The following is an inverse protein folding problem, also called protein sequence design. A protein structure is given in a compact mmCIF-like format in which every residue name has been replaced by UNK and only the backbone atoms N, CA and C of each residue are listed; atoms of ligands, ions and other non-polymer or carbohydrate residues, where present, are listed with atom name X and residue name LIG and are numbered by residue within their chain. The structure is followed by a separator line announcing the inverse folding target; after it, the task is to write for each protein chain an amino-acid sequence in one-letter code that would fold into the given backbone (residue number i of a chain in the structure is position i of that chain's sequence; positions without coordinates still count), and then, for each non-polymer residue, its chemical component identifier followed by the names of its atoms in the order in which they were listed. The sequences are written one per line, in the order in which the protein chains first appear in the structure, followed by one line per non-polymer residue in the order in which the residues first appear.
data_IF_214603434915
#
_entry.id   IF_214603434915
#
_cell.length_a   1.000
_cell.length_b   1.000
_cell.length_c   1.000
_cell.angle_alpha   90.00
_cell.angle_beta   90.00
_cell.angle_gamma   90.00
#
_symmetry.space_group_name_H-M   'P 1'
#
loop_
_entity.id
_entity.type
_entity.pdbx_description
1 polymer ?
#
# COMPACT_ATOMS: atom_id res chain seq x y z
N UNK A 1 -15.73 58.13 17.46
CA UNK A 1 -14.84 56.74 17.70
C UNK A 1 -15.78 55.33 17.47
N UNK A 2 -16.69 55.44 17.38
CA UNK A 2 -17.34 54.47 16.58
C UNK A 2 -17.27 53.82 15.30
N UNK A 3 -16.96 55.02 14.37
CA UNK A 3 -16.56 54.75 12.46
C UNK A 3 -15.11 54.18 12.66
N UNK A 4 -13.91 54.86 13.30
CA UNK A 4 -12.65 54.18 13.42
C UNK A 4 -13.13 52.32 14.17
N UNK A 5 -13.54 52.29 14.86
CA UNK A 5 -14.00 51.03 15.45
C UNK A 5 -14.13 49.73 14.23
N UNK A 6 -15.33 50.60 13.19
CA UNK A 6 -15.87 49.67 12.27
C UNK A 6 -14.46 49.69 10.84
N UNK A 7 -14.10 50.24 10.79
CA UNK A 7 -13.35 50.51 10.10
C UNK A 7 -11.80 48.95 10.38
N UNK A 8 -11.57 49.67 11.81
CA UNK A 8 -10.75 48.46 12.21
C UNK A 8 -10.94 46.81 12.32
N UNK A 9 -12.36 46.89 12.33
CA UNK A 9 -12.97 45.63 12.19
C UNK A 9 -13.07 45.43 10.75
N UNK A 10 -13.33 46.03 10.38
CA UNK A 10 -12.95 45.38 8.59
C UNK A 10 -12.15 45.14 8.07
N UNK A 11 -11.07 46.00 8.68
CA UNK A 11 -9.16 45.51 7.80
C UNK A 11 -9.24 44.21 8.82
N UNK A 12 -9.45 44.13 9.98
CA UNK A 12 -8.80 43.14 10.54
C UNK A 12 -9.82 41.46 9.95
N UNK A 13 -11.15 41.59 9.84
CA UNK A 13 -11.82 40.87 8.93
C UNK A 13 -10.96 40.17 7.43
N UNK A 14 -10.26 41.24 6.83
CA UNK A 14 -9.63 40.90 5.42
C UNK A 14 -8.54 40.27 5.55
N UNK A 15 -8.27 40.41 6.74
CA UNK A 15 -6.65 39.71 7.30
C UNK A 15 -6.86 38.16 7.51
N UNK A 16 -7.75 37.80 7.75
CA UNK A 16 -7.86 36.36 7.94
C UNK A 16 -8.24 35.66 6.81
N UNK A 17 -8.12 36.48 5.52
CA UNK A 17 -8.29 35.39 4.23
C UNK A 17 -7.02 34.54 3.96
N UNK A 18 -6.01 34.77 4.89
CA UNK A 18 -4.96 33.21 4.59
C UNK A 18 -5.22 32.52 4.59
N UNK A 19 -5.81 31.47 3.67
CA UNK A 19 -5.71 30.30 3.19
C UNK A 19 -4.40 29.83 2.70
N UNK A 20 -3.47 29.29 3.51
CA UNK A 20 -2.26 28.87 2.99
C UNK A 20 -2.86 27.47 2.40
N UNK A 21 -3.14 27.87 1.21
CA UNK A 21 -3.06 26.61 0.30
C UNK A 21 -1.65 26.12 0.22
N UNK A 22 -0.67 25.64 1.53
CA UNK A 22 0.50 25.35 1.34
C UNK A 22 0.65 23.57 0.72
N UNK A 23 0.87 23.65 -0.30
CA UNK A 23 0.76 22.47 -1.25
C UNK A 23 2.46 22.00 -0.88
N UNK A 24 2.45 21.23 -0.32
CA UNK A 24 4.03 20.53 0.02
C UNK A 24 4.85 20.68 -0.68
N UNK A 25 5.76 21.29 -0.84
CA UNK A 25 6.70 21.23 -2.37
C UNK A 25 8.07 20.16 -1.93
N UNK A 26 7.52 19.49 -1.03
CA UNK A 26 9.17 18.23 -0.61
C UNK A 26 7.93 17.12 -0.23
N UNK A 27 6.62 17.22 -0.47
CA UNK A 27 6.56 15.69 -0.32
C UNK A 27 5.69 15.20 -1.28
N UNK A 28 5.34 14.39 -1.81
CA UNK A 28 4.98 13.87 -3.19
C UNK A 28 3.16 13.76 -2.87
N UNK A 29 2.66 15.00 -2.82
CA UNK A 29 1.41 14.99 -2.84
C UNK A 29 0.80 14.23 -4.26
N UNK A 30 -0.17 12.94 -3.92
CA UNK A 30 -0.99 12.17 -4.93
C UNK A 30 -1.34 12.84 -6.19
N UNK A 31 -1.61 14.46 -6.33
CA UNK A 31 -1.95 15.21 -7.22
C UNK A 31 -0.78 16.10 -8.26
N UNK A 32 0.45 15.78 -7.63
CA UNK A 32 1.41 15.92 -8.34
C UNK A 32 2.48 14.37 -8.92
N UNK A 33 2.14 13.54 -8.42
CA UNK A 33 3.16 12.16 -8.22
C UNK A 33 2.78 11.67 -9.78
N UNK A 34 1.75 10.90 -10.25
CA UNK A 34 1.24 10.60 -11.21
C UNK A 34 1.13 11.10 -12.88
N UNK A 35 1.95 12.11 -13.06
CA UNK A 35 2.21 12.59 -13.85
C UNK A 35 3.10 11.93 -15.06
N UNK A 36 4.15 11.11 -15.19
CA UNK A 36 4.81 11.19 -16.37
C UNK A 36 4.66 9.02 -15.87
N UNK A 37 5.19 8.25 -17.09
CA UNK A 37 5.22 7.14 -17.00
C UNK A 37 5.90 6.82 -16.25
N UNK A 38 7.35 7.42 -16.00
CA UNK A 38 8.41 6.91 -14.95
C UNK A 38 8.26 6.47 -13.66
N UNK A 39 6.45 7.73 -12.68
CA UNK A 39 6.16 7.94 -12.02
C UNK A 39 5.27 6.34 -11.56
N UNK A 40 4.78 5.71 -12.31
CA UNK A 40 4.06 4.57 -12.71
C UNK A 40 5.10 3.47 -12.24
N UNK A 41 6.06 3.56 -13.04
CA UNK A 41 7.10 2.28 -13.12
C UNK A 41 7.82 2.33 -11.97
N UNK A 42 8.11 3.64 -11.15
CA UNK A 42 9.02 3.58 -10.18
C UNK A 42 8.24 2.90 -9.06
N UNK A 43 6.82 3.20 -9.13
CA UNK A 43 5.58 2.51 -7.90
C UNK A 43 5.63 1.41 -8.33
N UNK A 44 5.45 0.67 -9.52
CA UNK A 44 5.10 -0.55 -9.41
C UNK A 44 6.60 -1.59 -9.35
N UNK A 45 7.79 -0.53 -9.21
CA UNK A 45 8.96 -1.36 -9.17
C UNK A 45 9.27 -1.89 -7.29
N UNK A 46 8.65 -0.95 -6.59
CA UNK A 46 8.18 -1.51 -5.09
C UNK A 46 7.66 -3.18 -4.44
N UNK A 47 6.48 -3.43 -6.39
CA UNK A 47 6.26 -4.44 -5.90
C UNK A 47 6.90 -5.64 -5.92
N UNK A 48 7.83 -5.53 -6.17
CA UNK A 48 8.93 -6.99 -6.61
C UNK A 48 9.88 -7.41 -5.32
N UNK A 49 9.78 -6.66 -4.49
CA UNK A 49 10.27 -6.65 -3.00
C UNK A 49 9.52 -7.48 -2.47
N UNK A 50 8.21 -7.74 -2.99
CA UNK A 50 7.07 -8.55 -1.89
C UNK A 50 7.26 -10.24 -2.79
N UNK A 51 7.65 -10.41 -3.47
CA UNK A 51 7.98 -11.39 -3.92
C UNK A 51 8.96 -12.30 -3.11
N UNK A 52 8.47 -13.64 -2.21
CA UNK A 52 8.96 -14.34 -1.58
C UNK A 52 10.40 -14.58 -1.80
N UNK A 53 11.51 -14.07 -1.18
CA UNK A 53 12.76 -14.72 -1.57
C UNK A 53 13.01 -16.22 -1.21
N UNK A 54 13.20 -16.79 -2.30
CA UNK A 54 12.96 -18.19 -2.38
C UNK A 54 14.61 -18.74 -2.14
N UNK A 55 14.99 -18.02 -1.29
CA UNK A 55 16.31 -17.95 -0.86
C UNK A 55 16.15 -19.24 0.73
N UNK A 56 15.02 -19.49 1.48
CA UNK A 56 15.40 -19.96 2.39
C UNK A 56 13.35 -20.96 2.91
N UNK A 57 14.30 -22.04 3.82
CA UNK A 57 12.90 -21.94 4.51
C UNK A 57 13.37 -21.65 6.25
N UNK A 58 12.53 -20.45 6.00
CA UNK A 58 12.28 -19.72 7.01
C UNK A 58 10.52 -20.40 7.63
N UNK A 59 10.83 -20.03 9.11
CA UNK A 59 9.13 -19.92 9.85
C UNK A 59 8.02 -19.27 9.36
N UNK A 60 8.01 -18.97 7.62
CA UNK A 60 7.09 -18.11 7.46
C UNK A 60 5.41 -19.73 7.35
N UNK A 61 4.44 -19.05 7.27
CA UNK A 61 3.22 -19.74 7.24
C UNK A 61 3.39 -20.25 6.13
N UNK A 62 4.36 -20.21 5.30
CA UNK A 62 4.02 -20.79 3.50
C UNK A 62 5.36 -21.67 3.45
N UNK A 63 6.13 -22.02 4.77
CA UNK A 63 6.77 -23.09 4.35
C UNK A 63 6.28 -24.76 4.86
N UNK A 64 7.37 -25.61 4.28
CA UNK A 64 6.51 -26.81 4.35
C UNK A 64 6.71 -27.63 6.04
N UNK A 65 7.14 -26.86 6.51
CA UNK A 65 6.84 -27.39 7.29
C UNK A 65 5.96 -27.13 8.90
N UNK A 66 4.54 -26.88 7.97
CA UNK A 66 3.40 -26.77 8.50
C UNK A 66 2.66 -28.08 8.19
N UNK A 67 3.53 -29.04 6.91
CA UNK A 67 3.36 -30.35 6.98
C UNK A 67 3.85 -31.32 7.64
N UNK A 68 3.51 -32.67 7.34
CA UNK A 68 4.37 -33.60 8.35
C UNK A 68 5.53 -33.93 7.11
N UNK A 69 5.28 -33.52 6.27
CA UNK A 69 7.00 -33.88 5.12
C UNK A 69 8.05 -33.15 5.73
N UNK A 70 8.08 -32.33 6.89
CA UNK A 70 9.55 -31.59 7.54
C UNK A 70 9.34 -31.67 8.19
N UNK A 71 10.53 -32.20 8.80
CA UNK A 71 10.43 -32.09 10.45
C UNK A 71 11.98 -30.86 11.21
N UNK A 72 11.23 -30.37 12.02
CA UNK A 72 12.23 -29.35 13.13
C UNK A 72 12.30 -29.39 13.79
N UNK A 73 13.38 -28.64 14.58
CA UNK A 73 13.97 -28.98 16.02
C UNK A 73 12.62 -28.13 16.80
N UNK A 74 11.51 -27.42 16.68
CA UNK A 74 10.54 -26.70 17.93
C UNK A 74 9.88 -27.06 16.78
N UNK A 75 8.48 -27.83 16.96
CA UNK A 75 7.46 -28.19 16.53
C UNK A 75 6.47 -26.96 16.09
N UNK A 76 5.83 -27.19 15.01
CA UNK A 76 5.31 -26.34 14.30
C UNK A 76 4.08 -26.17 14.63
N UNK A 77 3.24 -25.10 15.58
CA UNK A 77 1.94 -25.12 15.87
C UNK A 77 0.69 -25.77 15.07
N UNK A 78 1.02 -24.87 14.10
CA UNK A 78 -0.15 -25.29 12.84
C UNK A 78 -0.20 -27.64 12.49
N UNK A 79 1.35 -27.76 12.31
CA UNK A 79 0.96 -29.41 12.34
C UNK A 79 0.70 -30.45 12.90
N UNK A 80 0.82 -29.78 14.79
CA UNK A 80 0.39 -30.49 15.46
C UNK A 80 -0.89 -30.12 16.74
N UNK A 81 -1.70 -28.79 15.99
CA UNK A 81 -3.20 -28.87 15.72
C UNK A 81 -3.14 -27.81 16.88
N UNK A 82 -2.54 -27.06 17.61
CA UNK A 82 -2.32 -26.34 18.99
C UNK A 82 -2.36 -24.57 18.35
N UNK A 83 -2.83 -24.54 17.31
CA UNK A 83 -2.72 -23.28 16.49
C UNK A 83 -4.10 -22.35 17.49
N UNK A 84 -3.61 -20.91 17.91
CA UNK A 84 -5.01 -20.37 17.99
C UNK A 84 -5.45 -18.93 17.07
N UNK A 85 -6.41 -18.57 17.20
CA UNK A 85 -6.28 -17.40 15.96
C UNK A 85 -5.93 -16.05 16.76
N UNK A 86 -4.63 -16.02 16.25
CA UNK A 86 -4.05 -14.24 16.73
C UNK A 86 -4.61 -13.18 16.92
N UNK A 87 -4.64 -12.28 17.85
CA UNK A 87 -5.22 -10.95 17.88
C UNK A 87 -4.82 -10.00 16.29
N UNK A 88 -3.36 -10.61 16.22
CA UNK A 88 -2.95 -9.84 14.83
C UNK A 88 -2.06 -10.63 14.16
N UNK A 89 -1.96 -10.46 12.48
CA UNK A 89 -1.45 -11.49 11.93
C UNK A 89 -0.91 -10.47 11.07
N UNK A 90 0.85 -10.19 10.99
CA UNK A 90 1.44 -9.22 10.22
C UNK A 90 1.61 -9.68 8.35
N UNK A 91 1.37 -11.47 7.99
CA UNK A 91 0.81 -11.80 6.80
C UNK A 91 -0.16 -11.19 6.32
N UNK A 92 -1.45 -11.29 7.22
CA UNK A 92 -2.75 -11.03 6.94
C UNK A 92 -2.92 -9.28 6.42
N UNK A 93 -2.24 -8.54 7.10
CA UNK A 93 -2.05 -7.04 7.44
C UNK A 93 -1.15 -6.77 6.06
N UNK A 94 -0.28 -7.50 5.83
CA UNK A 94 1.01 -6.73 5.05
C UNK A 94 0.48 -6.93 3.74
N UNK A 95 -0.27 -8.16 3.22
CA UNK A 95 -0.96 -8.44 2.02
C UNK A 95 -2.29 -7.36 1.72
N UNK A 96 -2.83 -7.52 2.13
CA UNK A 96 -3.94 -6.01 2.32
C UNK A 96 -3.64 -4.95 2.11
N UNK A 97 -2.22 -4.31 3.04
CA UNK A 97 -1.46 -2.97 2.72
C UNK A 97 -1.11 -3.07 1.20
N UNK A 98 -0.40 -4.37 0.42
CA UNK A 98 -0.27 -4.66 -0.79
C UNK A 98 -1.18 -4.48 -1.61
N UNK A 99 -2.07 -5.12 -1.60
CA UNK A 99 -3.40 -4.91 -2.23
C UNK A 99 -3.86 -3.63 -2.28
N UNK A 100 -3.65 -2.50 -1.69
CA UNK A 100 -4.27 -1.30 -1.45
C UNK A 100 -3.26 -0.28 -2.25
N UNK A 101 -1.64 -0.85 -1.78
CA UNK A 101 -1.21 -0.33 -3.31
C UNK A 101 -1.22 -0.46 -4.73
N UNK A 102 -1.55 -1.53 -4.99
CA UNK A 102 -1.48 -1.96 -6.58
C UNK A 102 -3.29 -1.13 -6.86
N UNK A 103 -4.13 -1.08 -5.63
CA UNK A 103 -5.29 -0.73 -6.61
C UNK A 103 -5.20 1.05 -6.35
N UNK A 104 -4.09 1.38 -5.53
CA UNK A 104 -3.77 2.95 -6.09
C UNK A 104 -3.44 3.25 -7.34
N UNK A 105 -2.08 2.43 -7.78
CA UNK A 105 -1.46 2.17 -8.71
C UNK A 105 -2.54 2.43 -9.93
N UNK A 106 -3.79 1.43 -9.99
CA UNK A 106 -4.65 1.25 -10.95
C UNK A 106 -5.73 2.16 -11.13
N UNK A 107 -6.28 2.65 -9.97
CA UNK A 107 -6.83 3.73 -9.95
C UNK A 107 -6.42 4.92 -10.63
N UNK A 108 -4.83 5.25 -10.48
CA UNK A 108 -4.22 6.52 -10.74
C UNK A 108 -4.38 6.08 -12.55
N UNK A 109 -4.09 4.63 -12.80
CA UNK A 109 -3.82 4.51 -14.17
C UNK A 109 -5.41 4.52 -15.20
N UNK A 110 -6.16 4.43 -14.58
CA UNK A 110 -7.60 5.05 -15.10
C UNK A 110 -7.92 6.30 -15.29
N UNK A 111 -7.11 7.21 -14.64
CA UNK A 111 -7.17 8.27 -14.60
C UNK A 111 -5.83 8.80 -15.61
N UNK A 112 -5.36 8.46 -15.77
CA UNK A 112 -4.01 8.61 -16.85
C UNK A 112 -4.36 9.02 -18.07
N UNK A 113 -4.05 10.15 -18.69
CA UNK A 113 -4.77 10.22 -20.39
C UNK A 113 -3.82 9.40 -21.19
N UNK A 114 -2.56 8.83 -20.98
CA UNK A 114 -1.79 8.25 -22.31
C UNK A 114 -1.53 6.83 -21.08
N UNK A 115 -2.64 6.13 -21.19
CA UNK A 115 -2.10 4.74 -20.86
C UNK A 115 -1.90 3.57 -21.48
N UNK A 116 -1.96 4.12 -22.74
CA UNK A 116 -0.76 3.36 -23.47
C UNK A 116 0.53 3.33 -23.39
N UNK A 117 1.11 4.20 -22.30
CA UNK A 117 2.49 4.21 -21.96
C UNK A 117 2.96 3.77 -20.71
N UNK A 118 2.17 3.26 -19.79
CA UNK A 118 1.83 2.72 -18.60
C UNK A 118 1.20 1.03 -18.37
N UNK A 119 1.08 0.36 -19.67
CA UNK A 119 0.24 -0.90 -19.68
C UNK A 119 1.48 -1.78 -19.04
N UNK A 120 2.82 -1.83 -19.26
CA UNK A 120 3.62 -2.34 -18.23
C UNK A 120 3.07 -2.61 -17.05
N UNK A 121 3.16 -1.39 -16.39
CA UNK A 121 3.07 -1.12 -14.78
C UNK A 121 1.58 -1.75 -14.56
N UNK A 122 0.33 -1.46 -15.24
CA UNK A 122 -0.74 -1.76 -15.04
C UNK A 122 -0.59 -3.09 -14.99
N UNK A 123 0.23 -3.78 -15.79
CA UNK A 123 0.07 -5.39 -15.94
C UNK A 123 0.74 -5.81 -14.70
N UNK A 124 1.97 -4.99 -14.22
CA UNK A 124 2.58 -5.80 -12.74
C UNK A 124 1.79 -5.56 -12.06
N UNK A 125 0.80 -4.45 -11.48
CA UNK A 125 -0.05 -4.39 -10.73
C UNK A 125 -0.47 -5.40 -10.51
N UNK A 126 -1.67 -5.61 -11.96
CA UNK A 126 -2.97 -6.64 -11.72
C UNK A 126 -1.78 -8.11 -11.14
N UNK A 127 -0.75 -8.29 -11.66
CA UNK A 127 -0.06 -9.33 -11.28
C UNK A 127 -0.31 -9.73 -9.92
N UNK A 128 0.53 -8.30 -9.37
CA UNK A 128 0.86 -8.77 -7.81
C UNK A 128 -0.05 -8.08 -7.49
N UNK A 129 -1.32 -7.97 -7.00
CA UNK A 129 -2.67 -7.83 -6.71
C UNK A 129 -3.08 -9.56 -6.40
N UNK A 130 -2.93 -10.22 -7.72
CA UNK A 130 -3.24 -11.78 -7.95
C UNK A 130 -2.36 -12.40 -7.04
N UNK A 131 -1.16 -11.91 -6.89
CA UNK A 131 0.10 -12.64 -6.24
C UNK A 131 -0.20 -12.73 -4.66
N UNK A 132 -0.79 -11.24 -3.88
CA UNK A 132 -1.14 -11.33 -2.61
C UNK A 132 -2.37 -11.89 -2.60
N UNK A 133 -3.28 -11.84 -3.18
CA UNK A 133 -4.97 -12.64 -2.59
C UNK A 133 -4.13 -14.30 -3.05
N UNK A 134 -3.42 -14.43 -3.74
CA UNK A 134 -2.80 -15.66 -3.81
C UNK A 134 -2.24 -16.51 -2.88
N UNK A 135 -1.39 -15.52 -2.23
CA UNK A 135 -0.94 -15.51 -0.45
C UNK A 135 -1.67 -15.80 0.60
N UNK A 136 -2.98 -14.96 0.73
CA UNK A 136 -4.12 -15.11 1.30
C UNK A 136 -4.81 -16.04 1.16
N UNK A 137 -5.20 -16.23 0.02
CA UNK A 137 -6.21 -17.91 -0.05
C UNK A 137 -5.16 -19.30 0.50
N UNK A 138 -4.05 -19.57 0.01
CA UNK A 138 -3.12 -20.02 0.59
C UNK A 138 -2.98 -20.39 2.48
N UNK A 139 -2.97 -19.15 3.00
CA UNK A 139 -2.84 -18.99 4.41
C UNK A 139 -4.02 -19.31 5.12
N UNK A 140 -5.37 -18.74 4.30
CA UNK A 140 -6.96 -18.50 5.54
C UNK A 140 -7.98 -19.26 4.68
N UNK A 141 -7.49 -19.30 3.21
CA UNK A 141 -9.03 -19.94 2.62
C UNK A 141 -9.66 -18.88 2.04
N UNK A 142 -10.76 -19.71 1.44
CA UNK A 142 -11.73 -18.59 0.99
C UNK A 142 -13.01 -18.52 2.07
#
# INVERSE_FOLDING_TARGET
MKKIAYILSIICAMTMQSCLDLEPKTQLADTNYWKSPEHFKLFATQFYGWSADFRWLDDSQHADIRSDLFAYSTVNVYSNGTNSIPSSDKHYTDNYNRIRQTNTLLQQADEYDRQADITTSVGEAHFFRAYCYFELLQAYGD
#
